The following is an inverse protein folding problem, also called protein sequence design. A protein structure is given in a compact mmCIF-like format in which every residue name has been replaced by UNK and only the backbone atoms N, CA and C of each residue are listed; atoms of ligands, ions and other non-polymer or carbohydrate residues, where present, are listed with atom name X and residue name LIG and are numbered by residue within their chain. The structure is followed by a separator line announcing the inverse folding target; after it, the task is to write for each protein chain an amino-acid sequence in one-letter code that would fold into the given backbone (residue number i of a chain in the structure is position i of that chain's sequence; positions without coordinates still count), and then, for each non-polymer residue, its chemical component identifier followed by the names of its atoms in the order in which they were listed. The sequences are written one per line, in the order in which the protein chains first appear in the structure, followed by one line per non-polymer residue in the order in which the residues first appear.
data_IF_950687694926
#
_entry.id   IF_950687694926
#
_cell.length_a   1.000
_cell.length_b   1.000
_cell.length_c   1.000
_cell.angle_alpha   90.00
_cell.angle_beta   90.00
_cell.angle_gamma   90.00
#
_symmetry.space_group_name_H-M   'P 1'
#
loop_
_entity.id
_entity.type
_entity.pdbx_description
1 polymer ?
#
# COMPACT_ATOMS: atom_id res chain seq x y z
N UNK A 1 25.78 -11.47 6.42
CA UNK A 1 25.28 -10.42 7.12
C UNK A 1 23.30 -11.10 6.15
N UNK A 2 21.90 -11.44 6.78
CA UNK A 2 20.66 -11.41 6.58
C UNK A 2 20.79 -10.30 5.21
N UNK A 3 19.45 -10.66 4.39
CA UNK A 3 18.95 -9.31 3.51
C UNK A 3 17.94 -8.56 4.35
N UNK A 4 18.18 -7.36 3.85
CA UNK A 4 17.03 -6.63 4.86
C UNK A 4 15.68 -6.50 3.90
N UNK A 5 15.04 -7.24 5.20
CA UNK A 5 13.62 -7.60 4.03
C UNK A 5 12.52 -6.26 4.67
N UNK A 6 11.59 -5.95 3.74
CA UNK A 6 10.17 -5.03 4.02
C UNK A 6 9.41 -5.97 3.06
N UNK A 7 8.45 -6.24 4.07
CA UNK A 7 6.77 -7.03 3.64
C UNK A 7 6.07 -5.51 4.05
N UNK A 8 5.25 -4.86 3.17
CA UNK A 8 4.92 -3.62 3.27
C UNK A 8 2.87 -4.15 2.69
N UNK A 9 2.18 -4.07 4.00
CA UNK A 9 0.58 -4.37 3.54
C UNK A 9 0.10 -3.00 3.15
N UNK A 10 -0.54 -3.77 1.66
CA UNK A 10 -1.77 -2.35 1.37
C UNK A 10 -2.67 -2.67 0.73
N UNK A 11 -3.74 -1.58 0.63
CA UNK A 11 -4.51 -1.48 0.43
C UNK A 11 -5.26 -0.12 -0.78
N UNK A 12 -5.18 -0.28 -2.23
CA UNK A 12 -5.31 0.88 -3.06
C UNK A 12 -6.15 2.54 -2.76
N UNK A 13 -7.09 1.87 -1.51
CA UNK A 13 -8.26 2.77 -1.02
C UNK A 13 -6.93 4.21 -0.30
N UNK A 14 -6.03 3.31 0.17
CA UNK A 14 -5.06 4.66 0.95
C UNK A 14 -4.34 5.38 0.35
N UNK A 15 -4.59 6.32 1.17
CA UNK A 15 -3.38 7.71 0.15
C UNK A 15 -2.09 7.62 0.67
N UNK A 16 -1.90 7.14 2.33
CA UNK A 16 -0.53 7.59 2.98
C UNK A 16 0.18 5.63 2.55
N UNK A 17 -0.83 4.96 2.03
CA UNK A 17 0.22 3.49 1.62
C UNK A 17 0.35 3.67 0.12
N UNK A 18 -0.46 3.93 -0.63
CA UNK A 18 0.48 4.77 -1.91
C UNK A 18 1.91 5.98 -1.86
N UNK A 19 1.35 6.74 -0.70
CA UNK A 19 3.26 7.04 -0.68
C UNK A 19 3.60 6.44 0.18
N UNK A 20 3.66 5.94 1.15
CA UNK A 20 4.93 4.45 1.57
C UNK A 20 4.97 3.75 0.17
N UNK A 21 4.37 3.46 -0.54
CA UNK A 21 4.56 2.64 -1.66
C UNK A 21 5.42 2.94 -2.31
N UNK A 22 5.08 4.27 -2.94
CA UNK A 22 5.76 5.13 -3.76
C UNK A 22 7.09 5.09 -3.46
N UNK A 23 7.73 5.76 -2.05
CA UNK A 23 9.10 6.08 -1.85
C UNK A 23 9.93 4.78 -1.30
N UNK A 24 9.18 3.32 -0.84
CA UNK A 24 10.09 2.30 -1.24
C UNK A 24 9.96 1.65 -2.38
N UNK A 25 9.56 2.13 -3.37
CA UNK A 25 9.27 1.77 -5.10
C UNK A 25 10.80 2.09 -5.70
N UNK A 26 10.85 3.62 -5.23
CA UNK A 26 11.54 4.73 -6.10
C UNK A 26 12.76 5.16 -4.86
N UNK A 27 12.78 5.15 -4.13
CA UNK A 27 13.63 6.31 -3.24
C UNK A 27 14.79 5.30 -2.77
N UNK A 28 16.35 5.87 -3.15
CA UNK A 28 17.68 5.38 -3.59
C UNK A 28 17.83 4.39 -1.87
N UNK A 29 17.65 5.09 -0.96
CA UNK A 29 17.31 4.45 0.53
C UNK A 29 17.04 3.12 0.68
N UNK A 30 15.88 2.97 0.05
CA UNK A 30 15.03 0.91 0.05
C UNK A 30 15.97 0.56 -1.11
N UNK A 31 16.65 1.07 -2.24
CA UNK A 31 17.43 0.40 -3.26
C UNK A 31 17.81 -1.44 -2.80
N UNK A 32 18.34 -1.10 -1.59
CA UNK A 32 18.99 -2.55 -1.17
C UNK A 32 18.03 -3.63 0.01
N UNK A 33 16.91 -3.04 -0.18
CA UNK A 33 16.11 -3.87 0.62
C UNK A 33 15.36 -4.78 -0.09
N UNK A 34 14.53 -6.39 0.04
CA UNK A 34 14.25 -7.15 -0.50
C UNK A 34 12.91 -6.92 0.28
N UNK A 35 11.90 -6.04 -0.96
CA UNK A 35 10.42 -5.18 -0.55
C UNK A 35 9.75 -6.43 -1.09
N UNK A 36 8.74 -6.89 -0.63
CA UNK A 36 7.41 -7.40 -0.69
C UNK A 36 6.18 -6.69 -0.48
N UNK A 37 5.12 -6.64 -1.57
CA UNK A 37 3.98 -5.75 -1.27
C UNK A 37 2.47 -6.55 -1.13
N UNK A 38 2.56 -6.77 0.00
CA UNK A 38 1.13 -7.63 0.43
C UNK A 38 -0.11 -7.13 0.13
N UNK A 39 -1.23 -7.36 -0.87
CA UNK A 39 -2.55 -6.93 -0.51
C UNK A 39 -3.55 -7.33 0.69
N UNK A 40 -4.09 -6.27 1.10
CA UNK A 40 -4.76 -6.53 2.24
C UNK A 40 -5.94 -6.01 2.21
N UNK A 41 -7.40 -6.12 2.86
CA UNK A 41 -8.21 -5.39 2.76
C UNK A 41 -8.69 -4.32 4.07
N UNK A 42 -8.64 -3.11 3.94
CA UNK A 42 -8.34 -2.51 5.15
C UNK A 42 -9.63 -2.57 5.93
N UNK A 43 -11.15 -2.76 5.31
CA UNK A 43 -12.43 -2.68 5.81
C UNK A 43 -12.40 -3.67 7.07
N UNK A 44 -11.42 -4.81 6.69
CA UNK A 44 -10.97 -5.84 7.79
C UNK A 44 -10.59 -5.68 8.65
N UNK A 45 -8.95 -5.17 8.43
CA UNK A 45 -8.17 -4.89 9.31
C UNK A 45 -9.20 -3.67 10.24
N UNK A 46 -9.87 -2.37 10.33
CA UNK A 46 -10.55 -1.60 10.49
C UNK A 46 -11.56 -2.86 11.45
N UNK A 47 -12.33 -3.43 10.98
CA UNK A 47 -13.24 -4.36 11.83
C UNK A 47 -12.54 -5.20 12.78
N UNK A 48 -11.90 -5.80 12.75
CA UNK A 48 -11.00 -6.61 13.28
C UNK A 48 -10.43 -5.91 14.66
N UNK A 49 -9.76 -4.78 14.71
CA UNK A 49 -9.51 -3.77 15.53
C UNK A 49 -10.15 -2.67 16.38
N UNK A 50 -11.56 -2.93 15.83
CA UNK A 50 -12.80 -2.24 16.48
C UNK A 50 -12.47 -0.56 15.72
N UNK A 51 -11.66 -0.09 15.03
CA UNK A 51 -11.70 1.14 14.35
C UNK A 51 -12.22 1.46 13.81
N UNK A 52 -12.39 2.95 13.53
CA UNK A 52 -12.92 3.83 12.73
C UNK A 52 -12.73 4.32 11.68
N UNK A 53 -13.03 4.64 10.10
CA UNK A 53 -12.10 5.28 9.72
C UNK A 53 -11.86 6.48 9.56
N UNK A 54 -10.80 7.00 9.07
CA UNK A 54 -10.57 8.71 9.58
C UNK A 54 -11.58 9.69 8.71
N UNK A 55 -12.36 9.18 7.67
CA UNK A 55 -12.94 9.60 7.00
C UNK A 55 -14.63 9.82 7.23
N UNK A 56 -14.36 8.92 8.72
CA UNK A 56 -16.15 9.07 9.47
C UNK A 56 -15.96 9.40 10.53
N UNK A 57 -14.81 10.11 10.56
CA UNK A 57 -14.62 11.36 12.23
C UNK A 57 -14.36 12.72 12.08
N UNK A 58 -15.49 13.38 12.13
CA UNK A 58 -15.75 14.96 11.75
C UNK A 58 -14.63 15.76 11.22
N UNK A 59 -13.54 15.57 12.36
CA UNK A 59 -12.36 16.54 11.85
C UNK A 59 -11.44 15.67 10.81
N UNK A 60 -11.15 14.46 11.51
CA UNK A 60 -10.41 13.76 10.87
C UNK A 60 -10.57 13.40 9.04
N UNK A 61 -11.23 13.33 8.26
CA UNK A 61 -11.73 13.54 6.94
C UNK A 61 -11.17 15.11 6.59
N UNK A 62 -12.15 16.23 7.02
CA UNK A 62 -10.65 17.18 6.20
C UNK A 62 -9.35 17.17 6.70
N UNK A 63 -8.66 16.78 7.95
CA UNK A 63 -7.15 16.69 8.05
C UNK A 63 -6.29 15.27 7.13
N UNK A 64 -7.41 14.62 6.98
CA UNK A 64 -6.49 13.58 5.97
C UNK A 64 -6.33 13.74 4.56
N UNK A 65 -6.84 14.47 4.13
CA UNK A 65 -7.16 15.30 2.72
C UNK A 65 -5.92 16.49 3.09
N UNK A 66 -5.70 17.11 3.98
CA UNK A 66 -4.66 18.51 3.66
C UNK A 66 -3.01 17.29 4.47
N UNK A 67 -3.28 16.52 5.17
CA UNK A 67 -2.02 15.32 5.22
C UNK A 67 -1.43 14.75 4.05
N UNK A 68 -2.14 14.31 3.51
CA UNK A 68 -1.92 13.41 1.79
C UNK A 68 -1.48 14.58 0.87
N UNK A 69 -1.67 15.54 0.84
CA UNK A 69 -0.69 16.87 0.37
C UNK A 69 0.51 17.34 0.47
N UNK A 70 0.49 17.89 2.05
CA UNK A 70 1.51 17.81 2.87
C UNK A 70 2.58 16.78 2.59
N UNK A 71 2.83 15.50 2.79
CA UNK A 71 3.47 14.34 2.55
C UNK A 71 3.66 14.13 0.74
N UNK A 72 2.92 13.89 0.62
CA UNK A 72 2.96 14.06 -0.93
C UNK A 72 4.16 15.55 -1.65
N UNK A 73 3.83 16.48 -1.31
CA UNK A 73 4.47 17.37 -1.53
C UNK A 73 6.46 17.46 -0.68
N UNK A 74 5.77 16.87 0.57
CA UNK A 74 7.36 16.86 1.50
C UNK A 74 8.58 15.68 0.49
N UNK A 75 7.81 14.77 0.25
CA UNK A 75 8.47 13.98 -0.09
C UNK A 75 8.74 13.51 -1.48
N UNK A 76 8.17 14.68 -2.61
CA UNK A 76 8.06 14.62 -3.89
C UNK A 76 7.20 13.62 -4.73
N UNK A 77 5.96 12.78 -4.20
CA UNK A 77 5.10 12.01 -4.62
C UNK A 77 4.46 12.49 -5.64
N UNK A 78 3.82 12.07 -6.80
CA UNK A 78 2.94 12.68 -7.59
C UNK A 78 1.62 12.44 -6.69
N UNK A 79 0.44 13.39 -6.84
CA UNK A 79 -0.67 13.11 -6.11
C UNK A 79 -2.27 14.59 -6.43
N UNK A 80 -3.28 13.55 -6.73
CA UNK A 80 -4.30 14.39 -7.04
C UNK A 80 -4.40 15.34 -6.04
N UNK A 81 -4.44 16.85 -6.62
CA UNK A 81 -4.93 17.72 -5.75
C UNK A 81 -5.96 17.39 -4.83
N UNK A 82 -7.41 17.08 -5.29
CA UNK A 82 -8.13 16.67 -4.60
C UNK A 82 -8.98 15.66 -3.70
N UNK A 83 -10.02 14.89 -3.20
CA UNK A 83 -10.28 13.80 -2.96
C UNK A 83 -10.89 13.12 -3.91
N UNK A 84 -10.18 12.08 -4.81
CA UNK A 84 -11.16 11.10 -5.69
C UNK A 84 -12.75 11.17 -5.52
N UNK A 85 -13.31 11.71 -6.73
CA UNK A 85 -14.56 12.06 -6.65
C UNK A 85 -15.30 10.36 -5.92
N UNK A 86 -16.07 10.56 -4.81
CA UNK A 86 -16.54 8.91 -4.12
C UNK A 86 -16.01 8.31 -4.00
N UNK A 87 -14.96 8.57 -2.93
CA UNK A 87 -14.17 8.14 -2.12
C UNK A 87 -14.91 8.27 -0.88
N UNK A 88 -14.46 7.06 0.37
CA UNK A 88 -14.19 5.84 -0.24
C UNK A 88 -14.38 4.94 -1.40
N UNK A 89 -13.86 4.17 -2.51
CA UNK A 89 -13.73 3.26 -3.36
C UNK A 89 -13.71 1.77 -2.48
N UNK A 90 -15.15 1.12 -3.01
CA UNK A 90 -14.73 -0.55 -2.42
C UNK A 90 -13.86 -1.01 -3.36
N UNK A 91 -12.49 -1.40 -2.51
CA UNK A 91 -11.39 -2.79 -3.03
C UNK A 91 -11.60 -3.97 -2.88
N UNK A 92 -12.57 -4.65 -2.53
CA UNK A 92 -12.45 -5.80 -2.24
C UNK A 92 -12.22 -6.41 -3.39
N UNK A 93 -12.82 -6.60 -4.34
CA UNK A 93 -12.73 -7.24 -5.77
C UNK A 93 -11.32 -7.12 -6.33
N UNK A 94 -10.84 -5.79 -6.32
CA UNK A 94 -9.52 -5.48 -7.11
C UNK A 94 -8.30 -6.18 -5.84
N UNK A 95 -8.49 -5.91 -4.49
CA UNK A 95 -8.08 -7.03 -3.51
C UNK A 95 -7.18 -8.07 -3.89
N UNK A 96 -8.55 -8.92 -4.23
CA UNK A 96 -8.46 -10.10 -4.82
C UNK A 96 -7.72 -10.60 -5.59
N UNK A 97 -8.44 -10.03 -6.59
CA UNK A 97 -7.61 -10.11 -8.25
C UNK A 97 -5.86 -9.76 -7.85
N UNK A 98 -5.21 -8.91 -7.19
CA UNK A 98 -4.45 -8.82 -6.85
C UNK A 98 -3.15 -9.82 -6.19
N UNK A 99 -4.08 -10.57 -5.22
CA UNK A 99 -3.80 -11.69 -4.49
C UNK A 99 -3.53 -12.87 -5.57
N UNK A 100 -3.96 -13.21 -6.72
CA UNK A 100 -4.03 -13.94 -7.91
C UNK A 100 -2.69 -13.29 -8.69
N UNK A 101 -2.12 -12.23 -8.31
CA UNK A 101 -1.35 -11.95 -9.16
C UNK A 101 0.09 -12.29 -8.66
N UNK A 102 1.03 -13.25 -9.40
CA UNK A 102 2.44 -13.23 -8.58
C UNK A 102 3.04 -12.29 -8.29
N UNK A 103 3.90 -12.45 -7.10
CA UNK A 103 4.24 -11.37 -6.23
C UNK A 103 5.80 -10.38 -7.14
N UNK A 104 6.19 -10.98 -8.44
CA UNK A 104 7.35 -10.24 -9.10
C UNK A 104 6.47 -9.04 -9.97
N UNK A 105 5.20 -9.68 -10.34
CA UNK A 105 4.43 -8.85 -11.13
C UNK A 105 3.40 -7.63 -10.38
N UNK A 106 3.69 -7.66 -9.24
CA UNK A 106 2.51 -6.85 -7.85
C UNK A 106 3.16 -5.56 -8.25
N UNK A 107 4.26 -4.76 -8.19
CA UNK A 107 4.65 -3.60 -8.26
C UNK A 107 3.98 -3.01 -9.37
N UNK A 108 4.03 -3.37 -11.01
CA UNK A 108 3.68 -3.11 -12.18
C UNK A 108 1.82 -2.60 -12.00
N UNK A 109 1.41 -4.03 -11.20
CA UNK A 109 -0.03 -3.33 -11.64
C UNK A 109 -0.61 -2.48 -9.96
N UNK A 110 0.42 -2.56 -8.87
CA UNK A 110 -0.07 -1.26 -7.92
C UNK A 110 0.69 0.07 -8.33
N UNK A 111 2.00 -0.57 -9.71
CA UNK A 111 2.31 0.95 -10.32
C UNK A 111 0.97 2.09 -11.07
N UNK A 112 0.38 0.51 -11.96
CA UNK A 112 -1.22 1.35 -12.50
C UNK A 112 -2.11 1.76 -11.85
N UNK A 113 -2.49 1.17 -10.68
CA UNK A 113 -3.87 1.29 -10.14
C UNK A 113 -3.22 2.35 -9.01
N UNK A 114 -2.39 2.74 -8.65
CA UNK A 114 -2.28 4.13 -7.74
C UNK A 114 -2.17 5.03 -8.83
N UNK A 115 -1.06 5.14 -9.90
CA UNK A 115 -1.62 6.06 -10.67
C UNK A 115 -2.91 6.53 -11.10
N UNK A 116 -3.95 5.59 -11.45
CA UNK A 116 -5.05 5.91 -11.67
C UNK A 116 -6.14 6.48 -10.55
N UNK A 117 -5.44 6.07 -9.30
CA UNK A 117 -6.73 6.49 -7.83
C UNK A 117 -6.02 7.96 -7.82
N UNK A 118 -4.55 7.77 -7.32
CA UNK A 118 -4.27 9.36 -6.60
C UNK A 118 -3.10 9.70 -7.50
N UNK A 119 -2.60 9.77 -8.54
CA UNK A 119 -2.58 10.76 -9.58
C UNK A 119 -2.86 11.23 -10.38
N UNK A 120 -3.91 10.71 -10.81
CA UNK A 120 -5.36 10.95 -11.72
C UNK A 120 -6.25 11.31 -11.24
N UNK A 121 -6.90 10.97 -10.21
CA UNK A 121 -7.86 11.19 -9.37
C UNK A 121 -8.98 10.18 -10.24
N UNK A 122 -8.82 9.14 -10.59
CA UNK A 122 -9.95 8.27 -11.37
C UNK A 122 -10.12 7.06 -10.08
N UNK A 123 -11.48 7.46 -9.67
CA UNK A 123 -11.86 6.13 -8.73
C UNK A 123 -12.63 5.12 -8.97
N UNK A 124 -12.83 4.93 -10.48
CA UNK A 124 -13.44 3.83 -11.13
C UNK A 124 -12.38 2.75 -10.51
N UNK A 125 -12.20 2.01 -9.54
CA UNK A 125 -11.63 0.81 -9.40
C UNK A 125 -12.64 -0.05 -8.61
N UNK A 126 -13.79 0.22 -8.34
CA UNK A 126 -14.40 -0.74 -7.57
C UNK A 126 -15.17 -1.88 -7.95
N UNK A 127 -14.89 -1.92 -9.74
CA UNK A 127 -15.19 -3.24 -10.02
C UNK A 127 -14.91 -3.62 -11.26
N UNK A 128 -14.52 -5.28 -11.85
CA UNK A 128 -13.75 -5.75 -12.26
C UNK A 128 -14.00 -5.73 -13.75
N UNK A 129 -14.95 -4.52 -14.51
CA UNK A 129 -15.13 -4.05 -15.77
C UNK A 129 -14.00 -2.43 -15.78
N UNK A 130 -13.99 -2.54 -14.60
CA UNK A 130 -13.14 -0.74 -15.07
C UNK A 130 -11.69 -0.61 -14.00
N UNK A 131 -11.34 -2.15 -13.25
CA UNK A 131 -10.26 -2.25 -12.71
C UNK A 131 -8.70 -3.37 -13.98
N UNK A 132 -10.03 -4.24 -14.74
CA UNK A 132 -9.28 -5.16 -15.53
C UNK A 132 -8.15 -4.52 -16.86
N UNK A 133 -8.87 -3.57 -17.34
CA UNK A 133 -8.55 -2.35 -18.60
C UNK A 133 -7.02 -2.40 -17.77
N UNK A 134 -6.64 -1.81 -16.53
CA UNK A 134 -5.46 -1.01 -15.62
C UNK A 134 -4.80 -2.25 -15.49
N UNK A 135 -5.26 -3.49 -14.93
CA UNK A 135 -4.26 -4.83 -15.02
C UNK A 135 -3.79 -5.29 -16.19
N UNK A 136 -4.47 -5.52 -17.47
CA UNK A 136 -4.05 -5.72 -18.45
C UNK A 136 -3.39 -4.72 -19.28
N UNK A 137 -2.99 -3.33 -19.30
CA UNK A 137 -2.20 -2.44 -19.61
C UNK A 137 -0.86 -2.87 -18.92
N UNK A 138 -0.29 -3.54 -17.46
CA UNK A 138 0.34 -3.43 -16.49
C UNK A 138 0.90 -4.66 -16.44
N UNK A 139 0.20 -6.20 -16.95
CA UNK A 139 0.91 -6.82 -16.57
C UNK A 139 0.44 -8.42 -17.69
N UNK A 140 -0.59 -7.83 -18.86
CA UNK A 140 -0.52 -8.42 -20.16
C UNK A 140 -2.18 -9.13 -19.60
N UNK A 141 -3.12 -9.03 -21.35
CA UNK A 141 -4.22 -9.57 -21.34
C UNK A 141 -4.58 -10.72 -20.13
N UNK A 142 -3.68 -11.87 -21.13
CA UNK A 142 -3.94 -13.10 -20.09
C UNK A 142 -3.64 -12.93 -18.26
N UNK A 143 -2.39 -12.95 -17.80
CA UNK A 143 -2.38 -12.50 -16.14
C UNK A 143 -3.44 -11.79 -15.78
N UNK A 144 -4.17 -10.97 -16.19
CA UNK A 144 -5.13 -10.10 -15.88
C UNK A 144 -6.49 -10.82 -16.00
N UNK A 145 -6.56 -11.43 -17.07
CA UNK A 145 -7.97 -12.44 -16.81
C UNK A 145 -8.16 -13.39 -15.93
N UNK A 146 -6.97 -14.18 -16.07
CA UNK A 146 -6.51 -15.27 -14.86
C UNK A 146 -6.74 -14.63 -13.58
N UNK A 147 -5.94 -13.87 -13.20
CA UNK A 147 -6.13 -13.36 -11.32
C UNK A 147 -7.70 -12.92 -11.48
N UNK A 148 -8.58 -12.25 -12.55
CA UNK A 148 -9.56 -11.64 -12.50
C UNK A 148 -10.84 -12.92 -11.98
N UNK A 149 -10.33 -14.09 -12.72
CA UNK A 149 -11.08 -15.64 -12.74
C UNK A 149 -10.78 -15.88 -11.03
N UNK A 150 -9.68 -16.03 -10.95
CA UNK A 150 -9.57 -16.39 -9.76
C UNK A 150 -9.70 -15.75 -8.54
N UNK A 151 -9.86 -14.47 -8.81
CA UNK A 151 -10.28 -13.74 -7.59
C UNK A 151 -11.49 -13.57 -7.37
N UNK A 152 -12.29 -14.63 -7.72
CA UNK A 152 -13.99 -15.00 -7.28
C UNK A 152 -13.42 -16.73 -6.45
N UNK A 153 -12.09 -17.34 -6.83
CA UNK A 153 -12.32 -18.95 -6.07
C UNK A 153 -11.77 -18.67 -4.61
N UNK A 154 -12.53 -19.68 -3.76
CA UNK A 154 -12.00 -19.78 -2.05
C UNK A 154 -10.81 -19.60 -1.70
N UNK A 155 -10.07 -20.05 -2.75
CA UNK A 155 -8.32 -19.59 -2.20
C UNK A 155 -8.01 -18.53 -2.30
N UNK A 156 -8.61 -17.91 -3.02
CA UNK A 156 -7.83 -16.22 -3.43
C UNK A 156 -8.64 -15.21 -2.18
N UNK A 157 -10.17 -15.79 -2.07
CA UNK A 157 -10.81 -15.00 -0.79
C UNK A 157 -9.97 -15.14 0.56
N UNK A 158 -9.73 -16.38 0.64
CA UNK A 158 -8.81 -17.06 2.02
C UNK A 158 -7.24 -16.21 2.16
N UNK A 159 -6.83 -15.99 0.71
CA UNK A 159 -5.61 -15.81 0.88
C UNK A 159 -5.73 -14.14 1.59
N UNK A 160 -6.66 -13.70 0.75
CA UNK A 160 -6.71 -11.92 1.38
C UNK A 160 -7.10 -11.77 2.73
N UNK A 161 -7.88 -12.49 3.10
CA UNK A 161 -8.02 -12.89 4.88
C UNK A 161 -7.06 -12.89 5.66
N UNK A 162 -6.08 -14.01 5.71
CA UNK A 162 -4.89 -14.32 5.72
C UNK A 162 -3.83 -13.58 5.78
N UNK A 163 -3.68 -12.98 4.77
CA UNK A 163 -2.53 -11.67 4.79
C UNK A 163 -3.47 -10.39 5.71
N UNK A 164 -4.70 -10.22 5.60
CA UNK A 164 -5.15 -9.39 6.28
C UNK A 164 -5.29 -9.33 7.87
N UNK A 165 -5.23 -10.67 8.08
CA UNK A 165 -5.32 -11.54 9.62
C UNK A 165 -3.64 -11.37 10.39
N UNK A 166 -3.02 -11.76 9.21
CA UNK A 166 -1.59 -11.86 9.36
C UNK A 166 -0.76 -10.31 9.82
N UNK A 167 -1.57 -9.28 8.97
CA UNK A 167 -1.44 -7.76 9.94
C UNK A 167 -1.52 -7.65 10.59
N UNK A 168 -2.89 -7.70 11.38
CA UNK A 168 -3.77 -7.83 12.56
C UNK A 168 -2.39 -8.49 13.75
N UNK A 169 -2.19 -9.65 13.13
CA UNK A 169 -1.60 -9.90 14.93
C UNK A 169 -0.22 -9.90 14.90
N UNK A 170 0.36 -9.41 13.93
CA UNK A 170 1.18 -8.52 13.95
C UNK A 170 1.34 -6.91 14.57
N UNK A 171 0.22 -6.52 14.99
CA UNK A 171 -0.53 -5.26 15.19
C UNK A 171 -1.03 -4.34 14.76
N UNK A 172 -1.66 -4.73 13.62
CA UNK A 172 -1.88 -3.60 12.39
C UNK A 172 -3.16 -3.16 12.63
N UNK A 173 -3.34 -1.48 12.81
CA UNK A 173 -4.99 -1.11 12.99
C UNK A 173 -5.17 -0.54 12.21
N UNK A 174 -4.36 -0.74 11.02
CA UNK A 174 -4.57 0.62 9.48
C UNK A 174 -3.32 0.11 8.54
N UNK A 175 -3.10 0.90 7.66
CA UNK A 175 -2.43 0.87 6.94
C UNK A 175 -1.92 2.22 5.99
N UNK A 176 -0.68 2.56 5.55
CA UNK A 176 0.27 1.09 5.52
C UNK A 176 0.99 0.63 6.58
N UNK A 177 1.39 -0.81 6.47
CA UNK A 177 2.02 -1.19 8.06
C UNK A 177 3.12 -1.95 7.35
N UNK A 178 4.08 -1.85 7.94
CA UNK A 178 5.60 -2.73 7.48
C UNK A 178 5.83 -3.22 8.61
N UNK A 179 6.04 -4.31 8.13
CA UNK A 179 6.98 -5.66 8.67
C UNK A 179 8.29 -5.94 8.27
N UNK A 180 9.32 -5.35 8.79
CA UNK A 180 11.03 -5.39 8.65
C UNK A 180 11.73 -5.95 9.05
N UNK A 181 12.78 -6.68 8.59
CA UNK A 181 13.52 -7.71 9.26
C UNK A 181 15.31 -7.26 8.84
N UNK A 182 15.78 -6.97 10.07
CA UNK A 182 16.92 -6.30 9.78
C UNK A 182 17.89 -6.89 9.51
N UNK A 183 19.59 -6.11 9.32
CA UNK A 183 20.93 -7.47 9.22
C UNK A 183 20.74 -8.66 9.90
N UNK A 184 20.42 -8.67 11.22
CA UNK A 184 20.96 -9.04 12.71
C UNK A 184 19.94 -9.87 12.67
N UNK A 185 18.28 -10.44 11.71
CA UNK A 185 17.31 -11.04 11.69
C UNK A 185 16.35 -10.84 12.91
N UNK A 186 16.58 -9.76 13.37
CA UNK A 186 14.89 -9.05 14.07
C UNK A 186 14.11 -8.70 13.41
N UNK A 187 12.84 -8.78 13.36
CA UNK A 187 11.77 -8.04 13.21
C UNK A 187 11.26 -7.26 14.10
N UNK A 188 10.74 -6.02 13.35
CA UNK A 188 9.58 -4.49 14.29
C UNK A 188 8.60 -4.60 13.43
N UNK A 189 7.28 -3.76 13.57
CA UNK A 189 6.82 -3.28 12.83
C UNK A 189 6.27 -1.89 13.01
N UNK A 190 5.86 -1.29 11.78
CA UNK A 190 6.12 0.40 11.91
C UNK A 190 4.91 0.42 11.23
N UNK A 191 4.46 1.35 11.09
CA UNK A 191 2.41 1.67 11.02
C UNK A 191 2.69 3.87 10.46
N UNK A 192 1.73 3.44 9.28
CA UNK A 192 2.04 5.05 8.52
C UNK A 192 3.42 5.45 7.81
N UNK A 193 3.44 6.62 6.83
CA UNK A 193 4.27 7.11 6.24
C UNK A 193 5.47 7.40 6.80
N UNK A 194 5.00 8.49 8.26
CA UNK A 194 5.56 8.93 9.13
C UNK A 194 6.08 8.41 9.98
N UNK A 195 6.72 7.14 10.01
CA UNK A 195 7.86 6.18 10.77
C UNK A 195 8.67 5.88 9.49
N UNK A 196 8.55 5.93 8.49
CA UNK A 196 9.34 6.03 7.50
C UNK A 196 11.39 5.92 7.84
N UNK A 197 11.53 7.04 8.55
CA UNK A 197 12.57 7.15 8.84
C UNK A 197 13.08 6.05 10.38
N UNK A 198 12.16 5.80 10.94
CA UNK A 198 12.82 4.72 12.08
C UNK A 198 12.46 3.33 11.33
N UNK A 199 11.61 3.08 10.01
CA UNK A 199 12.21 1.85 9.42
C UNK A 199 13.78 2.04 8.62
N UNK A 200 13.96 3.16 8.05
CA UNK A 200 15.52 3.20 7.90
C UNK A 200 16.52 2.94 8.71
N UNK A 201 16.30 3.71 10.32
CA UNK A 201 16.94 3.49 11.16
C UNK A 201 17.10 1.85 11.77
N UNK A 202 15.79 1.56 12.10
CA UNK A 202 15.84 -0.25 12.22
C UNK A 202 16.43 -1.21 11.54
N UNK A 203 16.35 -0.92 9.81
CA UNK A 203 17.20 -1.78 9.35
C UNK A 203 18.34 -1.11 8.63
N UNK A 204 19.40 -0.23 9.30
CA UNK A 204 20.57 0.46 9.20
C UNK A 204 20.28 1.16 7.84
N UNK A 205 19.41 1.59 7.29
CA UNK A 205 19.89 2.55 5.83
C UNK A 205 19.95 3.85 6.16
N UNK A 206 21.46 4.47 5.25
CA UNK A 206 21.89 5.35 4.65
C UNK A 206 20.46 6.46 4.41
N UNK A 207 20.04 7.37 5.00
CA UNK A 207 19.16 8.65 4.39
C UNK A 207 19.52 9.67 3.94
N UNK A 208 20.67 9.80 3.69
CA UNK A 208 21.49 11.11 3.58
C UNK A 208 21.44 11.55 2.00
N UNK A 209 21.02 10.69 1.12
CA UNK A 209 20.45 10.94 -0.29
C UNK A 209 18.84 10.82 -0.39
N UNK A 210 18.43 11.17 0.24
CA UNK A 210 16.66 11.34 0.32
C UNK A 210 16.49 12.55 1.52
N UNK A 211 16.25 13.94 0.66
CA UNK A 211 16.14 15.20 1.40
C UNK A 211 15.08 14.48 2.13
N UNK A 212 13.95 14.39 1.65
CA UNK A 212 12.68 13.94 2.42
C UNK A 212 12.77 13.17 3.76
N UNK A 213 13.71 12.61 3.98
CA UNK A 213 14.45 11.67 5.40
C UNK A 213 14.73 12.48 6.12
N UNK A 214 15.36 13.60 6.23
CA UNK A 214 15.79 14.99 6.79
C UNK A 214 14.82 15.64 7.61
N UNK A 215 13.60 15.64 7.43
CA UNK A 215 12.69 16.08 8.17
C UNK A 215 11.57 15.05 8.82
N UNK A 216 12.13 13.88 8.62
CA UNK A 216 11.36 12.80 9.57
C UNK A 216 11.94 12.59 11.16
N UNK A 217 13.27 12.66 10.60
CA UNK A 217 14.05 13.10 12.36
C UNK A 217 14.05 13.87 13.05
#
# INVERSE_FOLDING_TARGET
MAARKINLYLDVVSPFAYIAYFVTRHSPVFANCHITYTPVFLGGILKACNNTSPIFVKNKNKWTNTERLRWSKFLNVPMYPDMPKGFPILTMSVQRALCAIPAEQLPACFDALYKELWVEGNSQLNAPKTFLPILEAAVGKEMAANALEQSNTQPIKDLLIANSDKAVETGAFGIPWFECTNSSGETECFWGVDRMAQVAAFLGLETTADQGFRAMM
#
